data_IF_806004442509
#
_entry.id   IF_806004442509
#
_cell.length_a   1.000
_cell.length_b   1.000
_cell.length_c   1.000
_cell.angle_alpha   90.00
_cell.angle_beta   90.00
_cell.angle_gamma   90.00
#
_symmetry.space_group_name_H-M   'P 1'
#
loop_
_entity.id
_entity.type
_entity.pdbx_description
1 polymer ?
#
# COMPACT_ATOMS: atom_id res chain seq x y z
N UNK A 1 7.77 16.04 -8.87
CA UNK A 1 8.94 15.50 -8.92
C UNK A 1 10.15 16.14 -8.37
N UNK A 2 9.85 17.41 -9.32
CA UNK A 2 11.34 18.10 -8.95
C UNK A 2 11.90 18.40 -7.48
N UNK A 3 11.25 18.29 -6.48
CA UNK A 3 12.19 18.71 -5.31
C UNK A 3 12.72 17.07 -4.95
N UNK A 4 12.28 15.76 -5.10
CA UNK A 4 12.89 14.56 -5.09
C UNK A 4 14.49 14.87 -5.91
N UNK A 5 15.02 15.12 -6.69
CA UNK A 5 15.76 15.48 -7.60
C UNK A 5 16.88 16.36 -6.85
N UNK A 6 16.88 17.57 -5.97
CA UNK A 6 17.07 17.97 -5.44
C UNK A 6 17.18 17.71 -4.15
N UNK A 7 17.19 16.87 -3.68
CA UNK A 7 17.30 16.07 -2.14
C UNK A 7 19.56 15.61 -2.38
N UNK A 8 19.48 15.96 -1.01
CA UNK A 8 21.36 15.82 -0.86
C UNK A 8 21.44 14.34 -1.61
N UNK A 9 23.00 13.99 -2.41
CA UNK A 9 23.11 12.68 -3.11
C UNK A 9 21.88 12.09 -3.94
N UNK A 10 20.96 13.09 -4.59
CA UNK A 10 19.68 12.09 -5.65
C UNK A 10 20.45 12.09 -6.81
N UNK A 11 21.07 12.67 -7.11
CA UNK A 11 21.88 12.46 -8.52
C UNK A 11 22.33 11.20 -8.40
N UNK A 12 23.16 10.54 -7.59
CA UNK A 12 23.43 9.24 -7.14
C UNK A 12 22.59 7.93 -6.40
N UNK A 13 21.78 8.22 -5.74
CA UNK A 13 21.23 7.25 -5.01
C UNK A 13 19.84 7.04 -4.80
N UNK A 14 19.41 8.05 -5.82
CA UNK A 14 17.58 8.01 -6.53
C UNK A 14 17.70 7.41 -8.20
N UNK A 15 16.39 6.66 -8.44
CA UNK A 15 15.95 6.41 -9.67
C UNK A 15 14.68 6.60 -9.56
N UNK A 16 14.46 7.22 -10.37
CA UNK A 16 12.47 7.48 -10.65
C UNK A 16 12.49 6.47 -11.93
N UNK A 17 11.36 5.43 -11.02
CA UNK A 17 11.07 4.38 -12.52
C UNK A 17 9.50 4.84 -12.08
N UNK A 18 8.76 5.11 -13.98
CA UNK A 18 7.67 4.74 -14.23
C UNK A 18 7.21 3.27 -14.65
N UNK A 19 6.05 3.06 -13.76
CA UNK A 19 5.44 2.01 -12.96
C UNK A 19 4.14 1.88 -12.68
N UNK A 20 3.33 0.40 -13.30
CA UNK A 20 1.92 0.57 -12.94
C UNK A 20 1.99 -0.92 -12.29
N UNK A 21 1.35 -0.67 -10.91
CA UNK A 21 1.53 -1.88 -9.88
C UNK A 21 0.37 -2.85 -10.81
N UNK A 22 -0.68 -3.01 -11.55
CA UNK A 22 -1.31 -3.82 -12.13
C UNK A 22 0.09 -4.36 -13.42
N UNK A 23 0.22 -3.31 -13.64
CA UNK A 23 1.50 -4.24 -15.06
C UNK A 23 2.77 -5.10 -14.69
N UNK A 24 2.30 -6.01 -14.13
CA UNK A 24 3.65 -7.24 -13.73
C UNK A 24 5.12 -7.18 -14.49
N UNK A 25 5.18 -6.94 -15.69
CA UNK A 25 6.15 -6.91 -16.06
C UNK A 25 6.97 -5.57 -15.65
N UNK A 26 6.37 -4.42 -15.96
CA UNK A 26 6.75 -3.23 -15.07
C UNK A 26 7.26 -3.39 -13.78
N UNK A 27 6.49 -4.20 -12.72
CA UNK A 27 6.92 -4.44 -12.05
C UNK A 27 8.18 -5.41 -11.76
N UNK A 28 8.11 -6.35 -12.25
CA UNK A 28 9.46 -7.33 -12.15
C UNK A 28 10.74 -6.59 -12.75
N UNK A 29 10.67 -5.83 -13.84
CA UNK A 29 11.76 -5.04 -14.48
C UNK A 29 12.22 -4.14 -13.48
N UNK A 30 11.23 -3.29 -12.28
CA UNK A 30 11.84 -2.43 -11.05
C UNK A 30 12.66 -3.09 -10.42
N UNK A 31 11.50 -4.60 -9.94
CA UNK A 31 11.86 -4.86 -8.43
C UNK A 31 13.19 -5.61 -8.75
N UNK A 32 13.63 -6.32 -9.98
CA UNK A 32 14.75 -7.14 -10.06
C UNK A 32 16.18 -6.64 -9.28
N UNK A 33 16.76 -7.46 -8.61
CA UNK A 33 17.96 -6.90 -7.92
C UNK A 33 17.70 -5.94 -6.64
N UNK A 34 16.63 -5.38 -6.07
CA UNK A 34 16.30 -4.76 -4.98
C UNK A 34 16.39 -5.59 -3.76
N UNK A 35 16.92 -4.86 -2.63
CA UNK A 35 17.22 -5.77 -0.95
C UNK A 35 16.24 -5.28 -0.15
N UNK A 36 14.83 -4.53 -0.17
CA UNK A 36 13.92 -4.12 0.43
C UNK A 36 13.12 -3.72 -0.35
N UNK A 37 11.72 -3.64 0.09
CA UNK A 37 11.09 -3.28 -1.35
C UNK A 37 10.00 -1.98 -0.07
N UNK A 38 9.61 -1.00 0.47
CA UNK A 38 8.69 -0.31 1.55
C UNK A 38 6.95 -0.37 0.51
N UNK A 39 6.25 0.11 0.71
CA UNK A 39 5.34 0.59 0.25
C UNK A 39 4.11 1.49 1.15
N UNK A 40 4.52 2.68 0.75
CA UNK A 40 4.24 4.41 1.59
C UNK A 40 3.31 5.08 0.54
N UNK A 41 2.43 4.98 -0.63
CA UNK A 41 1.44 5.68 -0.92
C UNK A 41 0.35 5.28 -1.82
N UNK A 42 -0.87 5.51 -1.58
CA UNK A 42 -2.31 4.63 -1.69
C UNK A 42 -3.29 5.52 -3.08
N UNK A 43 -4.12 4.62 -3.41
CA UNK A 43 -4.89 5.84 -4.56
C UNK A 43 -6.04 6.44 -2.86
N UNK A 44 -5.29 7.74 -3.29
CA UNK A 44 -6.68 8.83 -2.13
C UNK A 44 -7.42 9.18 -2.64
N UNK A 45 -8.72 8.78 -3.10
CA UNK A 45 -10.10 9.66 -3.97
C UNK A 45 -10.94 10.07 -2.43
N UNK A 46 -10.82 11.32 -2.72
CA UNK A 46 -11.60 12.55 -1.97
C UNK A 46 -12.95 12.62 -2.50
N UNK A 47 -13.26 12.32 -3.87
CA UNK A 47 -14.50 12.11 -4.32
C UNK A 47 -15.25 10.92 -4.26
N UNK A 48 -16.76 11.27 -4.24
CA UNK A 48 -17.69 9.89 -4.03
C UNK A 48 -17.46 8.98 -5.19
N UNK A 49 -16.81 8.03 -4.89
CA UNK A 49 -17.15 6.17 -5.56
C UNK A 49 -18.14 5.60 -5.96
N UNK A 50 -18.20 5.56 -7.38
CA UNK A 50 -20.03 4.53 -7.06
C UNK A 50 -19.95 3.07 -6.96
N UNK A 51 -18.41 2.38 -7.24
CA UNK A 51 -18.55 0.88 -6.36
C UNK A 51 -17.55 0.90 -5.90
N UNK A 52 -17.39 1.67 -4.76
CA UNK A 52 -16.02 1.14 -3.89
C UNK A 52 -15.19 0.07 -3.53
N UNK A 53 -16.04 -0.93 -4.00
CA UNK A 53 -15.60 -2.29 -4.13
C UNK A 53 -14.51 -2.37 -5.66
N UNK A 54 -15.27 -2.33 -6.67
CA UNK A 54 -14.87 -2.57 -7.87
C UNK A 54 -13.67 -1.40 -8.10
N UNK A 55 -13.79 -0.06 -7.94
CA UNK A 55 -13.26 1.52 -8.43
C UNK A 55 -12.32 1.60 -7.29
N UNK A 56 -12.10 0.97 -6.13
CA UNK A 56 -11.37 0.89 -5.08
C UNK A 56 -10.73 -0.32 -4.22
N UNK A 57 -11.36 -1.44 -3.88
CA UNK A 57 -10.60 -2.30 -2.67
C UNK A 57 -9.88 -3.48 -3.92
N UNK A 58 -10.57 -3.76 -4.75
CA UNK A 58 -10.00 -4.93 -5.63
C UNK A 58 -8.83 -4.48 -6.51
N UNK A 59 -8.94 -3.14 -7.04
CA UNK A 59 -7.63 -2.72 -7.35
C UNK A 59 -6.53 -2.53 -6.08
N UNK A 60 -6.46 -2.10 -5.45
CA UNK A 60 -5.79 -2.13 -4.21
C UNK A 60 -4.89 -3.56 -3.98
N UNK A 61 -6.27 -4.51 -3.68
CA UNK A 61 -5.89 -5.66 -2.96
C UNK A 61 -5.06 -6.19 -4.00
N UNK A 62 -5.40 -6.21 -5.43
CA UNK A 62 -4.54 -6.67 -6.73
C UNK A 62 -2.95 -5.86 -6.73
N UNK A 63 -3.17 -4.97 -6.07
CA UNK A 63 -1.55 -4.10 -6.58
C UNK A 63 -0.91 -5.12 -5.26
N UNK A 64 -1.49 -4.60 -3.97
CA UNK A 64 -0.36 -5.17 -2.99
C UNK A 64 -0.01 -6.73 -3.68
N UNK A 65 -0.90 -7.55 -3.76
CA UNK A 65 -0.30 -9.02 -4.03
C UNK A 65 0.05 -9.10 -5.16
N UNK A 66 0.41 -8.07 -6.50
CA UNK A 66 1.18 -8.33 -7.39
C UNK A 66 2.61 -7.88 -7.10
N UNK A 67 2.56 -6.65 -6.19
CA UNK A 67 4.05 -6.14 -5.70
C UNK A 67 4.39 -7.27 -4.88
N UNK A 68 3.77 -8.10 -3.56
CA UNK A 68 4.33 -9.45 -3.07
C UNK A 68 4.57 -10.54 -3.99
N UNK A 69 4.54 -10.73 -5.06
CA UNK A 69 4.52 -11.88 -5.60
C UNK A 69 5.84 -11.39 -6.32
N UNK A 70 5.95 -10.48 -6.74
CA UNK A 70 7.31 -9.82 -7.72
C UNK A 70 8.40 -9.91 -6.29
N UNK A 71 8.11 -9.08 -5.68
CA UNK A 71 9.07 -9.17 -4.83
C UNK A 71 9.37 -11.00 -4.18
N UNK A 72 8.46 -11.60 -4.32
CA UNK A 72 8.94 -13.25 -3.58
C UNK A 72 9.84 -13.95 -5.03
N UNK A 73 9.28 -13.25 -6.10
CA UNK A 73 10.09 -14.09 -7.55
C UNK A 73 11.38 -13.17 -8.10
N UNK A 74 11.57 -12.08 -7.40
CA UNK A 74 13.12 -11.15 -7.41
C UNK A 74 13.86 -11.51 -6.09
N UNK A 75 13.31 -12.84 -5.12
CA UNK A 75 14.36 -12.92 -4.08
C UNK A 75 14.21 -11.60 -3.41
N UNK A 76 13.66 -10.64 -2.61
CA UNK A 76 13.87 -9.83 -1.79
C UNK A 76 13.06 -9.32 -0.39
N UNK A 77 14.61 -9.44 0.13
CA UNK A 77 14.86 -9.85 1.62
C UNK A 77 13.35 -9.30 2.53
N UNK A 78 13.27 -8.29 2.21
CA UNK A 78 11.83 -7.54 3.31
C UNK A 78 10.86 -6.74 2.86
N UNK A 79 9.89 -6.83 3.04
CA UNK A 79 8.54 -5.76 2.54
C UNK A 79 8.17 -5.25 3.46
N UNK A 80 8.12 -3.85 3.46
CA UNK A 80 7.38 -2.82 4.18
C UNK A 80 6.23 -2.61 4.27
N UNK A 81 4.84 -2.67 4.26
CA UNK A 81 3.75 -2.92 4.30
C UNK A 81 3.56 -1.45 5.05
N UNK A 82 3.00 0.07 4.85
CA UNK A 82 2.25 0.90 5.26
C UNK A 82 0.87 0.87 5.36
N UNK A 83 0.28 0.05 5.90
CA UNK A 83 -0.97 0.00 6.77
C UNK A 83 -1.54 1.09 7.18
N UNK A 84 -2.82 1.92 7.53
CA UNK A 84 -3.94 2.78 7.74
C UNK A 84 -4.00 2.21 9.34
N UNK A 85 -4.61 3.17 10.38
CA UNK A 85 -5.58 3.22 11.41
C UNK A 85 -6.39 2.58 11.17
N UNK A 86 -7.38 2.95 9.53
CA UNK A 86 -8.47 2.71 8.90
C UNK A 86 -8.76 0.98 8.76
N UNK A 87 -7.33 0.06 9.20
CA UNK A 87 -7.42 -1.45 9.13
C UNK A 87 -7.84 -2.02 10.57
N UNK A 88 -7.79 -0.87 11.79
CA UNK A 88 -8.00 -1.32 13.29
C UNK A 88 -9.20 -0.45 13.72
N UNK A 89 -9.56 0.83 13.10
CA UNK A 89 -10.58 1.10 13.20
C UNK A 89 -11.66 1.51 12.05
N UNK A 90 -12.95 1.71 12.64
CA UNK A 90 -14.09 1.20 13.31
C UNK A 90 -14.03 -0.36 13.57
N UNK A 91 -13.65 -0.16 15.40
CA UNK A 91 -13.44 -1.91 16.00
C UNK A 91 -14.85 -2.35 16.62
N UNK A 92 -16.45 -2.00 16.36
CA UNK A 92 -17.06 -1.49 16.89
C UNK A 92 -17.53 -3.60 18.18
N UNK A 93 -16.73 -4.45 17.74
CA UNK A 93 -16.80 -5.79 18.89
C UNK A 93 -15.51 -5.56 19.78
N UNK A 94 -14.60 -4.66 19.38
CA UNK A 94 -13.53 -4.78 20.54
C UNK A 94 -13.84 -4.17 21.71
N UNK A 95 -13.40 -4.97 23.12
CA UNK A 95 -13.83 -4.63 24.11
C UNK A 95 -13.37 -3.11 24.44
N UNK A 96 -14.12 -2.18 25.55
CA UNK A 96 -14.12 -0.83 25.67
C UNK A 96 -12.92 -0.51 26.36
N UNK A 97 -12.53 -1.75 27.57
CA UNK A 97 -11.74 -1.39 28.25
C UNK A 97 -10.51 -2.93 27.74
N UNK A 98 -9.99 -3.06 26.86
CA UNK A 98 -9.19 -3.40 26.18
C UNK A 98 -8.29 -2.45 25.21
N UNK A 99 -7.05 -2.38 25.89
CA UNK A 99 -6.21 -1.42 24.85
C UNK A 99 -5.66 -2.19 23.30
N UNK A 100 -6.11 -1.79 22.52
CA UNK A 100 -6.35 -1.64 20.97
C UNK A 100 -4.38 -2.01 20.63
N UNK A 101 -3.84 -3.39 20.16
CA UNK A 101 -3.07 -4.12 20.26
C UNK A 101 -3.15 -4.59 18.54
N UNK A 102 -1.67 -5.07 17.96
CA UNK A 102 -1.87 -5.42 16.76
C UNK A 102 -2.98 -6.44 15.85
N UNK A 103 -3.58 -7.02 17.04
CA UNK A 103 -4.70 -8.01 17.22
C UNK A 103 -6.11 -7.58 16.95
N UNK A 104 -6.17 -6.38 17.01
CA UNK A 104 -7.08 -5.54 16.92
C UNK A 104 -7.67 -5.60 15.08
N UNK A 105 -9.13 -5.58 14.73
CA UNK A 105 -8.94 -5.54 13.45
C UNK A 105 -10.32 -4.65 12.89
N UNK A 106 -10.74 -4.01 12.20
CA UNK A 106 -11.74 -3.42 11.38
C UNK A 106 -13.09 -4.18 11.29
N UNK A 107 -14.22 -3.74 11.80
CA UNK A 107 -15.30 -4.26 11.69
C UNK A 107 -15.87 -3.89 9.89
N UNK A 108 -15.01 -4.69 9.36
CA UNK A 108 -15.23 -4.51 7.57
C UNK A 108 -16.78 -4.71 7.45
N UNK A 109 -17.68 -5.26 7.96
CA UNK A 109 -19.06 -4.92 7.67
C UNK A 109 -19.92 -3.86 7.75
N UNK A 110 -19.46 -3.03 9.20
CA UNK A 110 -20.05 -2.33 9.61
C UNK A 110 -19.27 -0.89 7.85
N UNK A 111 -18.07 -1.29 8.07
CA UNK A 111 -17.28 -0.22 6.75
C UNK A 111 -18.51 0.14 4.99
N UNK A 112 -18.46 -1.69 5.25
CA UNK A 112 -19.50 -1.76 3.98
C UNK A 112 -20.66 -1.04 4.06
N UNK A 113 -21.34 -0.89 4.74
CA UNK A 113 -22.52 -0.29 5.30
C UNK A 113 -22.82 1.33 5.18
N UNK A 114 -21.48 1.62 5.66
CA UNK A 114 -20.82 3.43 6.45
C UNK A 114 -20.47 3.67 5.18
N UNK A 115 -20.02 3.24 3.92
CA UNK A 115 -19.41 3.64 3.09
C UNK A 115 -17.86 4.19 3.51
N UNK A 116 -17.51 3.96 4.41
CA UNK A 116 -16.26 4.27 5.22
C UNK A 116 -14.94 3.91 3.94
N UNK A 117 -14.33 4.34 3.09
CA UNK A 117 -12.77 4.09 2.70
C UNK A 117 -11.85 3.69 3.27
N UNK A 118 -11.47 2.55 2.62
CA UNK A 118 -9.80 2.12 3.31
C UNK A 118 -9.05 2.81 2.95
N UNK A 119 -8.34 3.55 3.59
CA UNK A 119 -6.92 4.29 3.15
C UNK A 119 -5.53 3.25 3.57
N UNK A 120 -5.09 2.73 2.26
CA UNK A 120 -3.96 2.10 2.36
C UNK A 120 -2.91 1.78 0.95
N UNK A 121 -1.50 2.25 2.08
CA UNK A 121 -0.45 3.44 1.17
C UNK A 121 0.38 2.77 0.59
N UNK A 122 0.76 2.79 -0.49
CA UNK A 122 1.45 1.75 -1.11
C UNK A 122 2.92 1.53 -2.01
N UNK A 123 3.89 2.83 -1.95
CA UNK A 123 5.52 3.00 -2.17
C UNK A 123 6.58 2.47 -2.16
N UNK A 124 7.57 2.25 -3.10
CA UNK A 124 8.64 1.32 -3.45
C UNK A 124 9.22 2.44 -3.20
N UNK A 125 10.66 2.11 -2.56
CA UNK A 125 11.98 3.05 -1.99
C UNK A 125 13.18 1.27 -2.40
N UNK A 126 13.40 1.32 -3.54
CA UNK A 126 14.53 0.64 -3.72
C UNK A 126 16.34 1.40 -2.84
N UNK A 127 16.87 0.61 -2.22
CA UNK A 127 17.57 0.64 -1.71
C UNK A 127 18.61 0.38 -2.33
#
# INVERSE_FOLDING_TARGET
MKHLETLEGAEFRLRLFQIDLLDYDSLMATINGTVSIFHLASPYIVDKVKDPKRELLDPVIKRTINVLKAAKECEVRWVVVTSSIFAIIPSRYWPADVVKGENCWTDVDYCKHTGVSFLITFLVVSS
#
